data_IF_959707591470
#
_entry.id   IF_959707591470
#
_cell.length_a   1.000
_cell.length_b   1.000
_cell.length_c   1.000
_cell.angle_alpha   90.00
_cell.angle_beta   90.00
_cell.angle_gamma   90.00
#
_symmetry.space_group_name_H-M   'P 1'
#
loop_
_entity.id
_entity.type
_entity.pdbx_description
1 polymer ?
#
# COMPACT_ATOMS: atom_id res chain seq x y z
N UNK A 1 48.29 10.66 -74.10
CA UNK A 1 48.35 9.80 -72.79
C UNK A 1 47.39 10.97 -71.82
N UNK A 2 46.28 9.95 -71.97
CA UNK A 2 45.16 10.83 -71.35
C UNK A 2 45.21 11.25 -69.93
N UNK A 3 45.28 12.74 -69.26
CA UNK A 3 45.35 12.64 -67.77
C UNK A 3 44.39 12.22 -67.41
N UNK A 4 43.01 12.00 -67.89
CA UNK A 4 42.07 12.13 -67.36
C UNK A 4 41.47 10.79 -66.95
N UNK A 5 42.41 10.25 -67.63
CA UNK A 5 41.70 8.58 -67.57
C UNK A 5 42.63 8.24 -65.69
N UNK A 6 43.79 8.63 -65.66
CA UNK A 6 44.30 8.17 -64.52
C UNK A 6 43.24 8.93 -63.18
N UNK A 7 43.19 10.05 -63.35
CA UNK A 7 41.76 10.69 -62.22
C UNK A 7 40.75 9.88 -61.63
N UNK A 8 40.03 9.28 -63.09
CA UNK A 8 39.28 8.26 -63.02
C UNK A 8 38.90 7.30 -62.47
N UNK A 9 40.38 6.56 -62.47
CA UNK A 9 40.75 5.21 -62.55
C UNK A 9 41.16 5.29 -60.55
N UNK A 10 41.68 6.20 -59.92
CA UNK A 10 41.94 6.84 -58.67
C UNK A 10 40.61 6.80 -57.88
N UNK A 11 39.50 7.65 -58.65
CA UNK A 11 38.40 8.00 -57.76
C UNK A 11 37.55 7.45 -57.85
N UNK A 12 37.51 5.82 -58.39
CA UNK A 12 37.05 4.16 -58.57
C UNK A 12 37.51 3.77 -57.40
N UNK A 13 38.88 3.97 -57.49
CA UNK A 13 39.12 2.64 -55.86
C UNK A 13 39.43 3.78 -55.39
N UNK A 14 39.54 4.51 -54.70
CA UNK A 14 38.89 5.34 -53.32
C UNK A 14 37.36 5.13 -53.30
N UNK A 15 36.24 5.13 -53.66
CA UNK A 15 35.16 4.99 -53.74
C UNK A 15 35.07 3.52 -53.57
N UNK A 16 35.68 2.13 -53.74
CA UNK A 16 35.86 0.88 -53.69
C UNK A 16 36.07 0.73 -52.27
N UNK A 17 36.92 1.43 -52.09
CA UNK A 17 37.80 1.20 -50.85
C UNK A 17 36.70 1.84 -49.07
N UNK A 18 36.39 2.94 -49.64
CA UNK A 18 34.90 3.93 -49.10
C UNK A 18 33.77 2.61 -48.61
N UNK A 19 33.57 1.87 -49.64
CA UNK A 19 32.32 1.01 -49.38
C UNK A 19 33.01 -0.37 -48.99
N UNK A 20 34.28 -0.41 -49.30
CA UNK A 20 34.53 -1.71 -48.32
C UNK A 20 35.09 -1.58 -46.77
N UNK A 21 35.20 -0.30 -46.48
CA UNK A 21 35.00 -0.20 -45.14
C UNK A 21 33.66 0.21 -44.53
N UNK A 22 32.58 0.48 -45.40
CA UNK A 22 31.30 0.57 -44.60
C UNK A 22 30.90 -0.92 -44.59
N UNK A 23 31.12 -1.53 -45.46
CA UNK A 23 30.26 -2.89 -45.97
C UNK A 23 30.71 -3.48 -44.39
N UNK A 24 32.03 -3.28 -43.98
CA UNK A 24 32.93 -4.88 -42.92
C UNK A 24 32.54 -3.36 -41.41
N UNK A 25 32.44 -2.05 -41.49
CA UNK A 25 32.19 -1.32 -40.03
C UNK A 25 31.11 -1.20 -39.77
N UNK A 26 29.99 -1.51 -41.07
CA UNK A 26 28.60 -1.32 -40.85
C UNK A 26 27.89 -2.24 -39.69
N UNK A 27 28.44 -3.95 -40.18
CA UNK A 27 27.68 -4.90 -39.32
C UNK A 27 28.32 -4.94 -37.71
N UNK A 28 29.51 -4.87 -37.66
CA UNK A 28 30.19 -4.92 -36.45
C UNK A 28 29.66 -3.61 -35.44
N UNK A 29 29.59 -2.58 -35.79
CA UNK A 29 29.12 -1.18 -34.72
C UNK A 29 27.48 -1.91 -34.84
N UNK A 30 26.89 -2.54 -35.56
CA UNK A 30 25.36 -2.83 -35.39
C UNK A 30 24.99 -4.03 -34.02
N UNK A 31 25.89 -4.70 -34.18
CA UNK A 31 26.27 -6.02 -33.10
C UNK A 31 26.79 -5.16 -31.90
N UNK A 32 27.71 -4.14 -31.57
CA UNK A 32 28.31 -3.74 -30.61
C UNK A 32 26.71 -2.60 -30.30
N UNK A 33 26.16 -2.19 -30.75
CA UNK A 33 25.19 -1.27 -30.40
C UNK A 33 23.86 -2.50 -30.08
N UNK A 34 23.48 -3.14 -30.21
CA UNK A 34 22.93 -4.30 -29.84
C UNK A 34 23.36 -4.90 -28.37
N UNK A 35 24.37 -4.98 -28.14
CA UNK A 35 25.16 -6.14 -27.20
C UNK A 35 24.86 -4.67 -26.19
N UNK A 36 25.33 -3.73 -26.22
CA UNK A 36 25.24 -2.13 -25.55
C UNK A 36 23.86 -2.14 -24.68
N UNK A 37 22.82 -2.06 -25.89
CA UNK A 37 21.18 -2.50 -25.25
C UNK A 37 20.85 -3.48 -24.55
N UNK A 38 21.30 -4.43 -24.99
CA UNK A 38 20.92 -5.43 -23.85
C UNK A 38 21.45 -5.53 -22.69
N UNK A 39 23.01 -4.81 -22.32
CA UNK A 39 23.78 -5.01 -20.95
C UNK A 39 22.65 -3.93 -20.19
N UNK A 40 22.48 -2.89 -21.22
CA UNK A 40 21.60 -1.70 -20.73
C UNK A 40 20.45 -2.44 -20.31
N UNK A 41 19.45 -2.89 -20.72
CA UNK A 41 18.45 -3.80 -20.43
C UNK A 41 18.54 -4.61 -19.43
N UNK A 42 19.17 -5.12 -19.12
CA UNK A 42 19.54 -6.22 -17.91
C UNK A 42 19.96 -5.68 -16.69
N UNK A 43 20.89 -4.34 -16.91
CA UNK A 43 21.13 -3.97 -16.02
C UNK A 43 19.62 -3.12 -15.23
N UNK A 44 18.51 -2.69 -16.35
CA UNK A 44 17.71 -1.61 -15.42
C UNK A 44 16.75 -2.71 -15.47
N UNK A 45 16.38 -4.29 -15.49
CA UNK A 45 15.84 -4.75 -15.04
C UNK A 45 16.09 -5.60 -13.80
N UNK A 46 17.86 -5.65 -13.77
CA UNK A 46 18.01 -6.27 -12.37
C UNK A 46 18.13 -5.19 -10.89
N UNK A 47 17.91 -3.52 -11.57
CA UNK A 47 18.20 -2.63 -10.26
C UNK A 47 16.63 -2.44 -10.02
N UNK A 48 15.66 -2.30 -11.09
CA UNK A 48 13.95 -2.56 -10.78
C UNK A 48 13.88 -3.27 -10.04
N UNK A 49 13.81 -4.94 -9.89
CA UNK A 49 13.63 -5.82 -9.27
C UNK A 49 14.62 -5.77 -7.68
N UNK A 50 15.85 -5.01 -7.54
CA UNK A 50 16.36 -4.86 -6.39
C UNK A 50 15.00 -4.11 -5.55
N UNK A 51 14.94 -2.93 -6.45
CA UNK A 51 13.58 -1.61 -6.03
C UNK A 51 12.70 -2.40 -5.49
N UNK A 52 12.13 -3.04 -6.27
CA UNK A 52 11.21 -4.14 -5.90
C UNK A 52 11.02 -4.40 -4.61
N UNK A 53 12.23 -5.53 -4.85
CA UNK A 53 12.61 -6.52 -3.57
C UNK A 53 12.65 -5.45 -1.73
N UNK A 54 13.38 -4.24 -1.80
CA UNK A 54 13.51 -3.33 -1.07
C UNK A 54 12.29 -2.84 -0.25
N UNK A 55 11.29 -2.41 -1.06
CA UNK A 55 9.96 -1.71 -1.30
C UNK A 55 9.39 -2.71 -0.40
N UNK A 56 9.44 -4.45 -0.82
CA UNK A 56 8.33 -5.14 -0.29
C UNK A 56 8.65 -5.53 1.00
N UNK A 57 10.19 -5.31 1.53
CA UNK A 57 10.89 -5.59 2.57
C UNK A 57 10.57 -4.46 3.88
N UNK A 58 10.44 -3.24 3.04
CA UNK A 58 10.15 -1.97 3.49
C UNK A 58 8.29 -2.27 4.22
N UNK A 59 7.89 -2.19 3.30
CA UNK A 59 6.29 -2.97 3.75
C UNK A 59 5.61 -3.96 4.83
N UNK A 60 6.76 -4.85 4.19
CA UNK A 60 6.91 -5.96 5.71
C UNK A 60 7.19 -5.55 7.17
N UNK A 61 8.30 -4.63 7.02
CA UNK A 61 8.74 -4.34 8.17
C UNK A 61 7.93 -3.28 9.17
N UNK A 62 7.10 -1.95 7.95
CA UNK A 62 5.94 -0.79 8.49
C UNK A 62 4.71 -2.01 9.02
N UNK A 63 4.50 -3.10 8.02
CA UNK A 63 3.56 -3.68 8.77
C UNK A 63 3.68 -4.41 9.77
N UNK A 64 4.50 -5.36 9.98
CA UNK A 64 5.02 -6.01 11.64
C UNK A 64 4.89 -4.54 12.50
N UNK A 65 5.82 -3.24 12.83
CA UNK A 65 5.78 -2.41 13.32
C UNK A 65 4.71 -1.71 13.82
N UNK A 66 3.84 -1.90 13.00
CA UNK A 66 2.10 -1.40 13.19
C UNK A 66 1.63 -2.38 13.97
N UNK A 67 1.71 -3.20 13.48
CA UNK A 67 1.44 -4.85 14.22
C UNK A 67 1.47 -4.62 15.54
N UNK A 68 3.13 -4.14 16.29
CA UNK A 68 3.71 -4.38 17.38
C UNK A 68 2.65 -3.20 18.34
N UNK A 69 2.70 -2.15 17.54
CA UNK A 69 2.15 -0.78 18.08
C UNK A 69 0.53 -1.16 18.03
N UNK A 70 -0.05 -1.70 17.30
CA UNK A 70 -1.37 -2.04 17.98
C UNK A 70 -1.66 -2.65 19.12
N UNK A 71 -0.88 -3.81 19.35
CA UNK A 71 -0.79 -4.72 20.56
C UNK A 71 -0.13 -4.13 21.70
N UNK A 72 0.69 -2.95 21.59
CA UNK A 72 0.67 -2.39 22.91
C UNK A 72 -0.27 -1.81 22.86
N UNK A 73 -1.37 -1.00 21.89
CA UNK A 73 -2.05 -0.04 22.30
C UNK A 73 -3.49 -1.12 23.23
N UNK A 74 -3.58 -2.33 22.30
CA UNK A 74 -4.75 -2.68 22.81
C UNK A 74 -4.57 -3.45 24.32
N UNK A 75 -3.07 -3.82 24.32
CA UNK A 75 -2.65 -3.63 26.17
C UNK A 75 -2.74 -2.83 26.81
N UNK A 76 -2.50 -1.71 26.75
CA UNK A 76 -2.61 -0.21 27.08
C UNK A 76 -4.46 0.51 27.44
N UNK A 77 -4.90 0.22 26.53
CA UNK A 77 -6.42 -0.02 26.39
C UNK A 77 -7.18 -1.30 27.79
N UNK A 78 -6.78 -2.54 27.22
CA UNK A 78 -7.22 -3.54 28.53
C UNK A 78 -6.90 -3.15 30.46
N UNK A 79 -5.27 -2.77 30.27
CA UNK A 79 -4.51 -2.17 31.76
C UNK A 79 -5.43 -1.41 32.55
N UNK A 80 -5.93 0.01 31.03
CA UNK A 80 -6.98 1.12 31.34
C UNK A 80 -8.31 0.24 32.03
N UNK A 81 -8.99 -0.41 31.11
CA UNK A 81 -10.32 -0.85 31.37
C UNK A 81 -10.08 -1.43 32.92
N UNK A 82 -9.26 -2.68 32.69
CA UNK A 82 -9.22 -3.30 34.79
C UNK A 82 -8.84 -2.02 35.38
N UNK A 83 -7.88 -1.22 35.39
CA UNK A 83 -8.13 -0.50 36.90
C UNK A 83 -9.30 0.65 36.89
N UNK A 84 -10.04 0.76 35.73
CA UNK A 84 -11.34 1.48 35.82
C UNK A 84 -12.45 0.50 36.66
N UNK A 85 -12.23 -0.49 36.07
CA UNK A 85 -13.49 -2.14 36.14
C UNK A 85 -12.99 -1.67 38.38
N UNK A 86 -11.79 -2.34 38.59
CA UNK A 86 -11.47 -2.48 39.82
C UNK A 86 -11.77 -1.48 40.63
N UNK A 87 -11.68 0.22 40.15
CA UNK A 87 -12.01 1.29 40.76
C UNK A 87 -13.69 1.61 40.97
N UNK A 88 -14.42 1.31 39.85
CA UNK A 88 -15.56 0.93 40.01
C UNK A 88 -16.06 -0.11 40.95
N UNK A 89 -15.67 -0.56 41.39
CA UNK A 89 -16.66 -1.84 42.33
C UNK A 89 -16.95 -3.05 41.54
N UNK A 90 -16.28 -3.10 40.21
CA UNK A 90 -16.12 -4.23 39.91
C UNK A 90 -16.60 -4.24 38.10
N UNK A 91 -17.17 -5.55 37.58
CA UNK A 91 -18.07 -5.53 35.68
C UNK A 91 -18.47 -4.68 36.03
N UNK A 92 -20.26 -4.63 37.43
CA UNK A 92 -21.47 -4.49 36.99
C UNK A 92 -21.04 -2.79 36.89
N UNK A 93 -20.23 -2.03 38.23
CA UNK A 93 -19.74 -0.37 38.32
C UNK A 93 -19.37 -0.05 36.61
N UNK A 94 -18.45 -1.30 36.11
CA UNK A 94 -18.00 -0.67 34.87
C UNK A 94 -18.89 -0.71 33.74
N UNK A 95 -19.83 -1.65 33.45
CA UNK A 95 -20.81 -1.86 32.81
C UNK A 95 -21.99 -0.40 32.89
N UNK A 96 -22.29 0.20 34.16
CA UNK A 96 -23.52 1.10 34.44
C UNK A 96 -22.55 2.32 34.25
N UNK A 97 -21.21 2.55 34.39
CA UNK A 97 -19.84 4.01 33.88
C UNK A 97 -20.14 4.15 32.37
N UNK A 98 -20.07 2.54 31.92
CA UNK A 98 -20.06 2.78 30.18
C UNK A 98 -21.37 2.96 30.07
N UNK A 99 -22.63 2.86 30.25
CA UNK A 99 -24.23 3.21 29.95
C UNK A 99 -24.04 4.72 30.14
N UNK A 100 -23.76 5.54 31.46
CA UNK A 100 -23.97 6.49 31.88
C UNK A 100 -22.88 7.52 30.57
N UNK A 101 -21.67 6.86 30.25
CA UNK A 101 -20.78 7.98 29.62
C UNK A 101 -21.75 7.95 27.85
N UNK A 102 -22.24 6.86 27.19
CA UNK A 102 -22.91 6.33 26.50
C UNK A 102 -24.20 7.55 26.45
N UNK A 103 -24.92 7.71 27.16
CA UNK A 103 -26.48 8.54 27.48
C UNK A 103 -25.86 9.96 27.30
N UNK A 104 -24.38 10.05 27.82
CA UNK A 104 -24.14 11.66 27.98
C UNK A 104 -23.35 11.71 26.48
N UNK A 105 -22.59 11.06 26.53
CA UNK A 105 -22.33 11.63 24.64
C UNK A 105 -23.40 10.88 23.07
N UNK A 106 -24.24 10.31 23.30
CA UNK A 106 -25.10 9.85 22.59
C UNK A 106 -26.14 11.66 22.54
N UNK A 107 -26.39 12.51 23.24
CA UNK A 107 -27.55 13.39 23.80
C UNK A 107 -28.87 12.35 23.26
N UNK A 108 -28.83 11.34 24.14
CA UNK A 108 -29.88 10.45 23.79
C UNK A 108 -31.12 10.88 24.17
N UNK A 109 -32.27 10.97 23.34
CA UNK A 109 -33.52 12.21 23.92
C UNK A 109 -34.08 10.88 24.91
N UNK A 110 -34.50 11.39 26.03
CA UNK A 110 -35.03 10.82 27.24
C UNK A 110 -36.01 10.24 26.93
N UNK A 111 -36.69 9.03 25.98
CA UNK A 111 -38.16 8.64 25.70
C UNK A 111 -38.42 8.71 26.77
N UNK A 112 -39.42 9.46 27.23
CA UNK A 112 -40.12 8.64 29.29
C UNK A 112 -41.02 7.78 28.81
N UNK A 113 -40.93 6.64 29.05
CA UNK A 113 -41.96 5.36 29.36
C UNK A 113 -42.52 5.38 30.64
N UNK A 114 -43.63 6.18 30.85
CA UNK A 114 -43.92 6.13 31.96
C UNK A 114 -44.59 4.82 32.45
N UNK A 115 -44.24 3.67 33.56
CA UNK A 115 -45.20 2.97 33.94
C UNK A 115 -44.49 2.97 35.78
N UNK A 116 -45.27 3.43 36.76
CA UNK A 116 -45.20 3.30 38.00
C UNK A 116 -44.59 2.31 38.63
N UNK A 117 -44.29 1.33 38.00
CA UNK A 117 -43.91 -0.34 38.75
C UNK A 117 -43.26 -1.15 37.51
N UNK A 118 -42.32 -0.76 36.83
CA UNK A 118 -41.40 -1.76 36.14
C UNK A 118 -42.12 -2.52 35.29
N UNK A 119 -43.48 -2.84 35.12
CA UNK A 119 -44.02 -3.86 34.26
C UNK A 119 -44.51 -2.83 32.98
N UNK A 120 -44.66 -3.15 31.49
CA UNK A 120 -45.61 -2.46 30.59
C UNK A 120 -47.16 -2.70 31.00
N UNK A 121 -47.78 -1.71 30.78
CA UNK A 121 -49.02 -2.03 30.75
C UNK A 121 -50.08 -2.68 29.85
N UNK A 122 -50.17 -3.64 30.22
CA UNK A 122 -50.77 -5.01 29.45
C UNK A 122 -52.22 -4.73 29.57
N UNK A 123 -53.05 -4.34 27.98
CA UNK A 123 -54.08 -4.10 27.81
C UNK A 123 -55.00 -5.44 28.18
N UNK A 124 -54.40 -6.24 29.14
CA UNK A 124 -55.25 -7.35 30.07
C UNK A 124 -56.45 -7.16 31.02
N UNK A 125 -56.53 -5.24 31.17
CA UNK A 125 -58.07 -4.78 31.64
C UNK A 125 -59.11 -4.47 30.52
N UNK A 126 -58.45 -4.63 28.94
CA UNK A 126 -59.69 -5.36 28.45
C UNK A 126 -60.25 -5.98 28.00
N UNK A 127 -60.22 -7.06 28.67
CA UNK A 127 -61.21 -7.87 28.61
C UNK A 127 -61.93 -8.56 30.38
N UNK A 128 -61.63 -7.02 31.09
CA UNK A 128 -62.72 -7.56 32.27
C UNK A 128 -64.21 -7.30 31.57
N UNK A 129 -64.92 -8.75 32.14
CA UNK A 129 -66.61 -8.23 31.77
C UNK A 129 -67.05 -7.43 33.25
N UNK A 130 -67.79 -6.11 32.94
CA UNK A 130 -68.22 -5.30 33.29
C UNK A 130 -69.17 -6.29 35.00
#
# INVERSE_FOLDING_TARGET
MNKNAGCTLAAVAAAVVILLVVLIGYPQYRVYSQRLAGEAALAEAQSSRQVAILEARAKKESAISLAEAEVIRAKGAAEANAILQNSLGGPEGYLRYLQIQALESSKASLIYVPTEGGLPVTEARRLAPQ
#
